data_IF_743951232954
#
_entry.id   IF_743951232954
#
_cell.length_a   1.000
_cell.length_b   1.000
_cell.length_c   1.000
_cell.angle_alpha   90.00
_cell.angle_beta   90.00
_cell.angle_gamma   90.00
#
_symmetry.space_group_name_H-M   'P 1'
#
loop_
_entity.id
_entity.type
_entity.pdbx_description
1 polymer ?
#
# COMPACT_ATOMS: atom_id res chain seq x y z
N UNK A 1 -22.99 -26.52 4.62
CA UNK A 1 -22.78 -24.80 4.87
C UNK A 1 -21.35 -24.51 5.79
N UNK A 2 -20.69 -24.15 4.42
CA UNK A 2 -19.36 -23.79 5.15
C UNK A 2 -19.60 -22.19 5.19
N UNK A 3 -19.95 -22.14 6.60
CA UNK A 3 -19.85 -20.97 7.23
C UNK A 3 -18.43 -20.16 6.57
N UNK A 4 -18.83 -18.78 6.92
CA UNK A 4 -17.70 -17.49 6.62
C UNK A 4 -16.68 -18.09 7.95
N UNK A 5 -15.62 -17.69 7.82
CA UNK A 5 -14.28 -17.79 8.88
C UNK A 5 -14.66 -16.97 9.82
N UNK A 6 -14.56 -16.76 10.92
CA UNK A 6 -15.22 -15.99 12.05
C UNK A 6 -13.98 -14.97 12.25
N UNK A 7 -12.24 -15.44 11.37
CA UNK A 7 -11.79 -14.23 11.13
C UNK A 7 -12.41 -13.19 10.22
N UNK A 8 -12.85 -13.42 8.72
CA UNK A 8 -13.28 -12.77 7.55
C UNK A 8 -14.45 -12.29 8.43
N UNK A 9 -15.26 -12.68 9.32
CA UNK A 9 -16.40 -12.26 9.95
C UNK A 9 -16.06 -10.73 10.39
N UNK A 10 -14.86 -10.72 11.33
CA UNK A 10 -14.20 -10.12 11.76
C UNK A 10 -13.76 -8.91 11.54
N UNK A 11 -13.07 -9.19 10.23
CA UNK A 11 -12.50 -7.98 9.41
C UNK A 11 -13.64 -7.25 8.46
N UNK A 12 -14.98 -7.78 8.38
CA UNK A 12 -15.58 -7.44 7.56
C UNK A 12 -16.38 -6.34 8.88
N UNK A 13 -17.40 -6.69 10.27
CA UNK A 13 -17.09 -5.78 10.86
C UNK A 13 -16.62 -4.78 11.47
N UNK A 14 -15.35 -4.81 11.35
CA UNK A 14 -14.02 -3.24 11.36
C UNK A 14 -14.62 -2.55 10.38
N UNK A 15 -14.42 -3.43 8.93
CA UNK A 15 -14.74 -2.28 8.46
C UNK A 15 -16.21 -1.46 8.33
N UNK A 16 -17.26 -2.42 8.39
CA UNK A 16 -18.41 -1.88 8.45
C UNK A 16 -19.03 -0.98 9.53
N UNK A 17 -18.22 -0.66 10.30
CA UNK A 17 -18.13 0.11 11.74
C UNK A 17 -17.56 1.53 11.14
N UNK A 18 -16.73 1.57 10.56
CA UNK A 18 -16.17 2.48 9.41
C UNK A 18 -16.81 3.29 8.37
N UNK A 19 -17.60 2.57 7.74
CA UNK A 19 -18.17 3.11 6.42
C UNK A 19 -19.60 3.68 6.61
N UNK A 20 -19.06 5.11 5.82
CA UNK A 20 -20.70 6.13 6.09
C UNK A 20 -21.51 5.93 4.76
N UNK A 21 -22.52 6.36 5.25
CA UNK A 21 -23.90 6.65 3.87
C UNK A 21 -23.40 7.15 3.08
N UNK A 22 -22.45 7.90 2.87
CA UNK A 22 -21.95 8.28 1.37
C UNK A 22 -20.89 7.55 0.60
N UNK A 23 -20.23 6.69 1.52
CA UNK A 23 -19.66 5.50 0.19
C UNK A 23 -18.35 5.54 0.88
N UNK A 24 -17.79 6.30 1.69
CA UNK A 24 -16.35 6.32 1.84
C UNK A 24 -16.69 5.75 3.42
N UNK A 25 -15.00 5.27 3.68
CA UNK A 25 -14.58 4.87 4.95
C UNK A 25 -13.72 5.92 5.80
N UNK A 26 -13.81 5.92 7.32
CA UNK A 26 -13.21 6.81 7.82
C UNK A 26 -12.02 5.90 8.85
N UNK A 27 -10.84 6.61 9.36
CA UNK A 27 -10.04 5.60 10.51
C UNK A 27 -10.80 5.55 11.86
N UNK A 28 -11.69 6.28 12.18
CA UNK A 28 -12.21 5.74 13.36
C UNK A 28 -13.90 6.38 13.07
N UNK A 29 -13.74 7.68 13.24
CA UNK A 29 -15.37 8.95 13.25
C UNK A 29 -14.74 9.45 12.03
N UNK A 30 -15.85 10.95 12.26
CA UNK A 30 -16.00 11.92 11.32
C UNK A 30 -15.70 11.95 9.67
N UNK A 31 -15.26 12.27 9.14
CA UNK A 31 -14.99 12.91 7.48
C UNK A 31 -14.50 11.57 6.85
N UNK A 32 -15.28 10.79 5.87
CA UNK A 32 -14.18 9.86 5.58
C UNK A 32 -13.51 10.41 4.07
N UNK A 33 -12.34 9.77 4.09
CA UNK A 33 -11.08 10.08 3.34
C UNK A 33 -10.41 8.80 1.76
N UNK A 34 -9.74 8.88 0.98
CA UNK A 34 -9.79 8.15 0.16
C UNK A 34 -8.42 7.63 0.83
N UNK A 35 -7.69 7.70 1.62
CA UNK A 35 -7.05 6.28 1.80
C UNK A 35 -7.42 5.52 2.85
N UNK A 36 -8.37 5.71 3.37
CA UNK A 36 -8.92 4.48 3.93
C UNK A 36 -10.27 3.83 3.76
N UNK A 37 -10.64 4.65 2.70
CA UNK A 37 -11.48 4.00 1.44
C UNK A 37 -11.10 3.06 0.76
N UNK A 38 -9.74 3.19 0.30
CA UNK A 38 -8.99 2.65 -0.62
C UNK A 38 -8.69 1.27 0.39
N UNK A 39 -8.30 1.16 1.47
CA UNK A 39 -7.53 0.23 2.27
C UNK A 39 -9.14 -0.35 2.61
N UNK A 40 -9.84 -0.01 2.98
CA UNK A 40 -11.02 -0.85 3.46
C UNK A 40 -11.40 -1.72 1.44
N UNK A 41 -11.56 -1.06 0.83
CA UNK A 41 -12.09 -1.94 -0.42
C UNK A 41 -11.06 -2.94 -0.81
N UNK A 42 -9.91 -2.51 -0.74
CA UNK A 42 -8.68 -3.63 -1.19
C UNK A 42 -8.83 -4.33 -0.39
N UNK A 43 -9.04 -4.50 0.71
CA UNK A 43 -9.28 -5.52 1.95
C UNK A 43 -10.38 -6.62 1.70
N UNK A 44 -11.82 -5.58 1.24
CA UNK A 44 -12.82 -6.28 1.41
C UNK A 44 -12.87 -7.46 0.24
N UNK A 45 -12.22 -7.01 -0.92
CA UNK A 45 -11.72 -7.22 -2.57
C UNK A 45 -10.89 -8.93 -2.36
N UNK A 46 -9.63 -8.45 -1.23
CA UNK A 46 -8.74 -9.68 -1.01
C UNK A 46 -9.82 -10.99 -0.40
N UNK A 47 -11.12 -10.49 0.39
CA UNK A 47 -11.45 -11.59 0.84
C UNK A 47 -12.88 -12.12 0.17
N UNK A 48 -12.91 -11.14 -0.71
CA UNK A 48 -14.34 -11.47 -1.20
C UNK A 48 -15.78 -11.16 -0.88
N UNK A 49 -15.67 -10.46 -0.12
CA UNK A 49 -16.70 -10.08 0.94
C UNK A 49 -16.98 -8.00 0.35
N UNK A 50 -17.14 -7.96 -0.50
CA UNK A 50 -17.10 -6.38 -1.26
C UNK A 50 -18.72 -6.18 -0.86
N UNK A 51 -18.69 -4.97 -0.20
CA UNK A 51 -20.27 -4.55 0.11
C UNK A 51 -21.60 -4.47 -1.78
N UNK A 52 -22.57 -5.00 -1.40
CA UNK A 52 -23.36 -5.14 -2.24
C UNK A 52 -23.58 -3.61 -3.26
N UNK A 53 -23.42 -2.70 -2.14
CA UNK A 53 -23.45 -1.09 -3.24
C UNK A 53 -22.59 -0.49 -2.96
N UNK A 54 -21.10 -0.93 -3.69
CA UNK A 54 -19.65 -0.68 -3.96
C UNK A 54 -19.98 0.41 -4.91
N UNK A 55 -21.36 0.47 -5.79
CA UNK A 55 -20.88 1.69 -6.33
C UNK A 55 -21.34 3.11 -6.11
N UNK A 56 -21.76 2.96 -5.05
CA UNK A 56 -21.79 4.42 -4.02
C UNK A 56 -20.40 5.11 -3.64
N UNK A 57 -19.59 3.72 -3.32
CA UNK A 57 -17.93 4.45 -2.49
C UNK A 57 -17.18 5.19 -4.16
N UNK A 58 -17.76 4.15 -5.39
CA UNK A 58 -17.23 4.79 -6.69
C UNK A 58 -17.83 6.38 -6.78
N UNK A 59 -18.77 6.46 -7.22
CA UNK A 59 -19.51 7.68 -7.29
C UNK A 59 -19.08 8.89 -6.22
N UNK A 60 -19.05 8.12 -5.04
CA UNK A 60 -18.19 9.65 -3.82
C UNK A 60 -16.66 9.37 -4.18
N UNK A 61 -16.12 9.07 -4.99
CA UNK A 61 -14.59 8.79 -4.95
C UNK A 61 -14.62 9.82 -6.43
N UNK A 62 -15.70 9.40 -7.48
CA UNK A 62 -15.07 10.41 -8.88
C UNK A 62 -15.80 11.88 -7.98
N UNK A 63 -16.84 12.27 -7.21
CA UNK A 63 -17.50 13.31 -6.84
C UNK A 63 -16.09 13.73 -5.36
N UNK A 64 -15.34 13.42 -5.09
CA UNK A 64 -14.29 13.88 -4.05
C UNK A 64 -13.26 14.38 -4.68
N UNK A 65 -13.73 15.42 -4.42
CA UNK A 65 -12.41 16.69 -5.13
C UNK A 65 -13.20 17.38 -6.64
N UNK A 66 -14.62 17.16 -6.16
CA UNK A 66 -14.69 18.62 -7.79
C UNK A 66 -14.31 20.06 -7.32
N UNK A 67 -13.90 20.18 -6.00
CA UNK A 67 -13.45 21.41 -5.67
C UNK A 67 -12.42 21.58 -4.76
N UNK A 68 -10.95 20.91 -4.45
CA UNK A 68 -9.83 20.94 -4.36
C UNK A 68 -8.85 20.57 -4.73
N UNK A 69 -7.49 20.44 -3.85
CA UNK A 69 -6.35 19.71 -4.02
C UNK A 69 -6.07 18.88 -3.36
N UNK A 70 -5.26 17.80 -3.83
CA UNK A 70 -4.54 16.73 -2.88
C UNK A 70 -3.42 16.70 -2.59
N UNK A 71 -2.80 15.99 -1.65
CA UNK A 71 -1.56 15.42 -1.59
C UNK A 71 -1.56 14.10 -2.65
N UNK A 72 0.15 13.79 -3.65
CA UNK A 72 -0.17 12.89 -3.91
C UNK A 72 -0.87 11.35 -3.56
N UNK A 73 -0.35 11.06 -2.07
CA UNK A 73 -1.18 9.92 -1.57
C UNK A 73 -2.77 9.82 -1.61
N UNK A 74 -3.44 11.09 -1.28
CA UNK A 74 -4.70 11.06 -1.59
C UNK A 74 -4.96 10.65 -2.62
N UNK A 75 -4.74 11.45 -4.04
CA UNK A 75 -4.66 11.50 -5.36
C UNK A 75 -4.45 10.22 -5.86
N UNK A 76 -3.52 9.33 -5.04
CA UNK A 76 -3.18 8.03 -5.76
C UNK A 76 -4.53 7.05 -5.18
N UNK A 77 -4.83 7.03 -4.20
CA UNK A 77 -5.81 5.96 -3.76
C UNK A 77 -7.31 6.01 -4.47
N UNK A 78 -7.55 7.73 -4.23
CA UNK A 78 -8.67 7.87 -5.40
C UNK A 78 -8.45 6.74 -6.92
N UNK A 79 -7.93 7.72 -7.76
CA UNK A 79 -7.48 7.26 -8.77
C UNK A 79 -6.95 5.86 -9.35
N UNK A 80 -6.43 5.29 -8.52
CA UNK A 80 -6.18 3.81 -8.43
C UNK A 80 -7.27 2.83 -8.18
N UNK A 81 -8.44 3.05 -6.94
CA UNK A 81 -9.56 2.37 -7.07
C UNK A 81 -10.81 2.46 -8.28
N UNK A 82 -10.77 4.38 -8.98
CA UNK A 82 -11.32 4.33 -10.31
C UNK A 82 -11.36 3.73 -11.42
N UNK A 83 -9.88 3.64 -11.53
CA UNK A 83 -8.94 2.83 -12.58
C UNK A 83 -9.22 1.24 -12.49
N UNK A 84 -9.32 0.53 -11.33
CA UNK A 84 -9.48 -1.09 -10.82
C UNK A 84 -10.79 -0.86 -11.15
N UNK A 85 -11.56 0.03 -11.19
CA UNK A 85 -13.44 -0.65 -11.89
C UNK A 85 -13.69 0.01 -12.91
N UNK A 86 -12.68 0.60 -13.73
CA UNK A 86 -12.48 0.92 -14.86
C UNK A 86 -13.60 2.24 -15.31
N UNK A 87 -13.87 2.96 -13.80
CA UNK A 87 -14.50 4.05 -14.00
C UNK A 87 -13.45 5.27 -14.40
N UNK A 88 -14.28 5.93 -15.29
CA UNK A 88 -13.70 7.56 -15.87
C UNK A 88 -13.35 8.59 -14.99
N UNK A 89 -11.83 8.64 -14.53
CA UNK A 89 -11.61 9.67 -13.79
C UNK A 89 -10.67 10.62 -14.63
N UNK A 90 -10.57 12.29 -14.51
CA UNK A 90 -9.61 13.18 -14.20
C UNK A 90 -9.14 13.76 -13.71
N UNK A 91 -8.30 14.18 -13.25
CA UNK A 91 -6.79 15.00 -12.92
C UNK A 91 -6.79 15.94 -13.38
N UNK A 92 -6.68 17.29 -13.24
CA UNK A 92 -6.87 18.48 -13.11
C UNK A 92 -5.16 18.64 -13.71
N UNK A 93 -4.98 19.25 -15.08
CA UNK A 93 -3.83 19.45 -15.53
C UNK A 93 -2.48 20.06 -15.00
N UNK A 94 -2.94 21.09 -14.21
CA UNK A 94 -1.85 21.66 -13.22
C UNK A 94 -1.31 20.81 -12.17
N UNK A 95 -2.31 19.79 -11.56
CA UNK A 95 -1.62 18.87 -10.65
C UNK A 95 -1.06 18.33 -11.14
N UNK A 96 -0.97 17.30 -12.70
CA UNK A 96 0.04 16.42 -13.24
C UNK A 96 1.16 17.13 -12.93
N UNK A 97 1.02 18.98 -14.06
CA UNK A 97 2.41 19.17 -13.97
C UNK A 97 3.16 19.66 -12.44
N UNK A 98 2.51 19.22 -11.37
CA UNK A 98 2.95 19.98 -9.96
C UNK A 98 3.70 18.07 -9.77
N UNK A 99 3.07 16.89 -10.30
CA UNK A 99 3.92 15.95 -9.95
C UNK A 99 4.89 15.68 -10.95
N UNK A 100 5.13 15.71 -12.02
CA UNK A 100 5.88 16.16 -13.15
C UNK A 100 7.46 16.71 -12.66
N UNK A 101 7.14 17.49 -12.03
CA UNK A 101 8.06 18.73 -11.41
C UNK A 101 8.83 18.24 -9.99
N UNK A 102 8.31 17.56 -8.93
CA UNK A 102 8.60 17.39 -7.96
C UNK A 102 8.60 16.38 -7.27
N UNK A 103 8.72 15.43 -8.35
CA UNK A 103 8.95 13.71 -7.79
C UNK A 103 10.53 13.76 -7.42
N UNK A 104 11.59 14.00 -7.65
CA UNK A 104 13.04 14.16 -6.73
C UNK A 104 12.84 14.90 -5.68
N UNK A 105 12.22 15.72 -5.60
CA UNK A 105 12.32 16.99 -4.38
C UNK A 105 11.51 16.08 -3.20
N UNK A 106 10.80 14.79 -3.08
CA UNK A 106 9.87 14.09 -2.60
C UNK A 106 11.11 12.89 -1.90
N UNK A 107 10.20 12.57 -0.92
CA UNK A 107 10.56 11.05 -0.28
C UNK A 107 10.12 10.16 -1.67
N UNK A 108 10.68 9.03 -1.63
CA UNK A 108 10.71 7.92 -2.33
C UNK A 108 9.04 6.95 -2.69
N UNK A 109 8.54 7.32 -1.21
CA UNK A 109 7.13 7.19 -0.94
C UNK A 109 6.16 7.96 -1.81
N UNK A 110 6.54 8.89 -1.41
CA UNK A 110 5.63 10.20 -2.55
C UNK A 110 5.61 9.96 -3.60
N UNK A 111 7.20 10.08 -4.48
CA UNK A 111 7.67 9.79 -5.60
C UNK A 111 6.60 8.40 -5.95
N UNK A 112 6.21 7.23 -5.33
CA UNK A 112 5.64 6.00 -6.18
C UNK A 112 4.46 6.50 -6.01
N UNK A 113 3.76 6.96 -5.33
CA UNK A 113 2.54 8.01 -5.42
C UNK A 113 1.93 8.57 -6.42
N UNK A 114 3.60 9.53 -7.02
CA UNK A 114 3.35 10.48 -8.08
C UNK A 114 4.02 9.70 -9.07
N UNK A 115 4.15 8.53 -9.14
CA UNK A 115 4.61 8.23 -10.55
C UNK A 115 3.41 7.01 -10.71
N UNK A 116 2.78 6.57 -9.71
CA UNK A 116 1.64 5.64 -10.14
C UNK A 116 0.41 6.51 -10.89
N UNK A 117 0.07 7.57 -10.22
CA UNK A 117 -1.22 8.53 -10.64
C UNK A 117 -0.63 9.23 -12.15
N UNK A 118 0.78 9.40 -12.21
CA UNK A 118 1.18 9.92 -13.70
C UNK A 118 0.59 8.85 -15.05
N UNK A 119 1.08 7.14 -13.96
CA UNK A 119 1.20 6.34 -15.23
C UNK A 119 -0.27 5.59 -15.32
N UNK A 120 -1.38 5.95 -14.52
CA UNK A 120 -2.71 5.80 -14.62
C UNK A 120 -3.46 7.10 -15.55
N UNK A 121 -2.79 7.93 -16.04
CA UNK A 121 -2.90 8.87 -17.01
C UNK A 121 -2.16 8.74 -18.28
N UNK A 122 -1.65 7.75 -18.55
CA UNK A 122 -0.71 6.82 -19.93
C UNK A 122 0.67 8.11 -19.70
N UNK A 123 1.42 8.33 -18.88
CA UNK A 123 2.42 9.32 -18.69
C UNK A 123 3.80 8.41 -17.60
N UNK A 124 4.80 7.96 -18.66
CA UNK A 124 5.69 7.60 -18.34
C UNK A 124 7.12 8.24 -18.03
N UNK A 125 7.49 8.77 -16.66
CA UNK A 125 8.56 9.80 -17.14
C UNK A 125 9.79 9.23 -17.04
N UNK A 126 10.81 9.05 -18.30
CA UNK A 126 12.39 8.52 -18.06
C UNK A 126 12.93 8.96 -17.44
N UNK A 127 12.77 10.32 -16.33
CA UNK A 127 13.74 10.95 -14.96
C UNK A 127 13.33 9.67 -13.73
N UNK A 128 12.05 9.38 -13.57
CA UNK A 128 11.78 8.81 -12.77
C UNK A 128 12.50 7.52 -12.19
N UNK A 129 12.87 5.97 -12.90
CA UNK A 129 13.55 5.16 -12.76
C UNK A 129 15.30 5.45 -12.52
N UNK A 130 15.26 6.56 -13.15
CA UNK A 130 17.18 7.19 -13.19
C UNK A 130 17.14 7.56 -12.04
N UNK A 131 16.54 8.36 -11.48
CA UNK A 131 16.29 8.80 -9.80
C UNK A 131 16.20 7.81 -9.17
N UNK A 132 15.26 6.76 -8.88
CA UNK A 132 15.14 5.85 -8.18
C UNK A 132 16.40 4.81 -8.28
N UNK A 133 17.40 4.76 -9.30
CA UNK A 133 18.38 3.72 -9.36
C UNK A 133 19.49 4.55 -8.44
N UNK A 134 19.76 6.25 -8.76
CA UNK A 134 20.42 6.65 -7.97
C UNK A 134 20.24 6.27 -6.57
N UNK A 135 19.15 6.17 -5.91
CA UNK A 135 18.82 5.82 -4.48
C UNK A 135 19.60 3.98 -4.15
N UNK A 136 19.56 3.69 -4.87
CA UNK A 136 20.62 2.60 -4.56
C UNK A 136 22.11 2.24 -3.88
N UNK A 137 21.51 1.42 -2.65
CA UNK A 137 23.26 1.52 -1.98
C UNK A 137 23.82 0.68 -1.78
N UNK A 138 25.50 0.85 -2.08
CA UNK A 138 26.15 -0.27 -2.34
C UNK A 138 25.83 -1.96 -1.40
N UNK A 139 24.81 -2.09 -0.29
CA UNK A 139 24.36 -3.05 -0.01
C UNK A 139 23.23 -3.64 -0.98
N UNK A 140 22.58 -3.02 -1.76
CA UNK A 140 21.62 -3.53 -2.81
C UNK A 140 20.34 -3.29 -2.67
N UNK A 141 19.74 -2.03 -1.05
CA UNK A 141 18.54 -1.81 -0.40
C UNK A 141 18.64 -0.32 -1.36
N UNK A 142 17.32 0.28 -0.97
CA UNK A 142 17.03 1.29 -1.68
C UNK A 142 16.73 2.66 -0.27
N UNK A 143 17.32 3.39 -0.47
CA UNK A 143 17.00 5.08 0.02
C UNK A 143 18.27 5.95 0.54
N UNK A 144 17.91 7.06 0.78
CA UNK A 144 18.58 8.43 1.11
C UNK A 144 20.01 8.19 1.62
N UNK A 145 19.43 8.27 2.50
CA UNK A 145 20.41 7.80 3.46
C UNK A 145 20.90 6.83 4.28
N UNK A 146 20.82 5.83 3.41
CA UNK A 146 20.76 4.38 4.07
C UNK A 146 19.97 3.56 3.30
N UNK A 147 19.84 2.33 3.49
CA UNK A 147 18.60 1.53 2.70
C UNK A 147 18.01 0.97 3.94
N UNK A 148 17.07 1.13 3.18
CA UNK A 148 15.43 0.33 4.69
C UNK A 148 14.47 -0.34 3.46
N UNK A 149 13.73 -1.53 4.31
CA UNK A 149 12.85 -2.43 3.55
C UNK A 149 11.81 -1.76 2.97
N UNK A 150 11.37 -0.59 3.42
CA UNK A 150 10.29 0.30 2.85
C UNK A 150 10.67 0.91 1.42
N UNK A 151 11.47 1.89 1.84
CA UNK A 151 12.33 2.33 0.67
C UNK A 151 12.48 1.41 -0.45
N UNK A 152 13.44 0.06 -0.09
CA UNK A 152 13.57 -0.61 -1.55
C UNK A 152 12.28 -1.34 -2.12
N UNK A 153 11.09 -1.48 -1.33
CA UNK A 153 10.06 -1.86 -1.39
C UNK A 153 9.03 -0.94 -2.73
N UNK A 154 9.28 0.18 -2.57
CA UNK A 154 8.63 1.37 -3.72
C UNK A 154 9.62 1.30 -4.70
N UNK A 155 10.75 1.08 -4.51
CA UNK A 155 11.91 1.48 -5.69
C UNK A 155 11.63 0.43 -6.71
N UNK A 156 11.49 -0.89 -6.09
CA UNK A 156 11.06 -2.34 -6.62
C UNK A 156 9.68 -2.15 -7.41
N UNK A 157 8.80 -1.34 -6.94
CA UNK A 157 7.44 -1.41 -7.50
C UNK A 157 7.25 -0.50 -8.83
N UNK A 158 8.08 0.73 -8.59
CA UNK A 158 8.44 1.60 -9.87
C UNK A 158 9.40 0.91 -10.85
N UNK A 159 10.46 0.57 -10.62
CA UNK A 159 11.18 0.08 -11.50
C UNK A 159 10.91 -1.06 -12.47
N UNK A 160 10.37 -1.93 -11.74
CA UNK A 160 9.12 -2.96 -12.84
C UNK A 160 7.76 -2.38 -13.33
N UNK A 161 7.45 -1.50 -12.99
CA UNK A 161 6.45 -0.95 -13.51
C UNK A 161 7.09 0.46 -14.68
N UNK A 162 8.28 0.26 -14.68
CA UNK A 162 9.14 0.68 -15.72
C UNK A 162 9.87 0.27 -17.08
N UNK A 163 9.73 -1.10 -16.60
CA UNK A 163 10.52 -2.29 -17.24
C UNK A 163 11.62 -2.01 -17.18
N UNK A 164 12.64 -1.27 -16.54
CA UNK A 164 14.25 -1.05 -16.33
C UNK A 164 14.86 -2.50 -15.46
N UNK A 165 15.82 -2.34 -16.04
CA UNK A 165 16.79 -3.42 -15.23
C UNK A 165 17.43 -3.00 -13.96
N UNK A 166 17.79 -3.78 -13.23
CA UNK A 166 17.99 -3.50 -12.17
C UNK A 166 19.08 -4.83 -11.45
N UNK A 167 19.83 -4.93 -10.49
CA UNK A 167 20.11 -6.30 -9.90
C UNK A 167 19.18 -6.69 -8.92
N UNK A 168 18.44 -7.36 -9.26
CA UNK A 168 17.24 -8.48 -8.80
C UNK A 168 17.89 -9.04 -7.44
N UNK A 169 19.15 -9.52 -7.64
CA UNK A 169 20.02 -10.09 -7.04
C UNK A 169 20.32 -9.51 -5.25
N UNK A 170 21.18 -8.38 -5.48
CA UNK A 170 21.40 -7.61 -4.36
C UNK A 170 20.28 -7.14 -3.82
N UNK A 171 19.35 -6.81 -4.58
CA UNK A 171 17.72 -6.01 -3.86
C UNK A 171 17.31 -7.68 -2.78
N UNK A 172 17.54 -8.98 -3.34
CA UNK A 172 16.98 -9.66 -2.74
C UNK A 172 17.93 -10.14 -1.54
N UNK A 173 19.04 -9.88 -1.82
CA UNK A 173 20.43 -9.85 -0.85
C UNK A 173 20.19 -9.20 0.28
N UNK A 174 19.39 -7.65 0.13
CA UNK A 174 19.14 -6.78 1.11
C UNK A 174 18.00 -7.60 2.13
N UNK A 175 17.05 -7.65 1.01
CA UNK A 175 15.69 -7.40 1.63
C UNK A 175 16.17 -8.99 2.70
N UNK A 176 16.74 -10.06 2.11
CA UNK A 176 16.62 -11.40 3.00
C UNK A 176 17.92 -10.84 4.46
N UNK A 177 18.59 -9.65 4.55
CA UNK A 177 19.19 -9.45 5.64
C UNK A 177 18.43 -8.49 6.37
N UNK A 178 17.28 -7.91 6.05
CA UNK A 178 16.28 -7.60 6.70
C UNK A 178 15.40 -8.53 7.71
N UNK A 179 15.62 -9.64 7.10
CA UNK A 179 14.42 -10.79 7.97
C UNK A 179 15.13 -10.82 9.52
N UNK A 180 14.16 -11.06 10.00
CA UNK A 180 14.16 -11.33 12.03
C UNK A 180 13.13 -11.54 12.89
N UNK A 181 13.23 -12.45 13.61
CA UNK A 181 11.52 -12.76 14.57
C UNK A 181 10.63 -12.57 13.77
N UNK A 182 10.59 -13.19 12.70
CA UNK A 182 8.98 -13.97 11.95
C UNK A 182 8.90 -13.12 11.21
N UNK A 183 9.22 -11.77 10.77
CA UNK A 183 9.17 -11.35 9.94
C UNK A 183 10.26 -10.16 9.45
N UNK A 184 10.11 -9.18 8.21
CA UNK A 184 10.87 -8.13 7.83
C UNK A 184 11.32 -6.86 8.96
N UNK A 185 12.35 -6.63 9.50
CA UNK A 185 13.28 -5.30 10.02
C UNK A 185 12.63 -4.42 9.30
N UNK A 186 13.09 -3.20 9.54
CA UNK A 186 12.95 -1.69 8.77
C UNK A 186 14.46 -1.52 7.96
N UNK A 187 15.15 -2.09 8.98
CA UNK A 187 16.83 -2.30 8.55
C UNK A 187 18.00 -3.80 8.91
N UNK A 188 18.86 -4.67 8.79
CA UNK A 188 19.68 -4.79 9.05
C UNK A 188 19.53 -5.18 10.50
N UNK A 189 19.42 -3.99 10.83
CA UNK A 189 20.19 -3.57 12.59
C UNK A 189 18.96 -3.22 12.92
N UNK A 190 17.89 -3.09 12.47
CA UNK A 190 16.91 -2.78 13.43
C UNK A 190 15.77 -3.56 14.01
N UNK A 191 15.03 -3.26 14.97
CA UNK A 191 14.06 -4.41 15.89
C UNK A 191 13.53 -3.65 16.57
N UNK A 192 11.80 -3.78 16.62
CA UNK A 192 11.01 -5.55 16.22
C UNK A 192 10.79 -5.43 14.78
N UNK A 193 10.11 -6.23 14.21
CA UNK A 193 9.51 -6.32 12.66
C UNK A 193 7.96 -4.89 13.19
N UNK A 194 7.50 -4.14 12.05
CA UNK A 194 6.50 -3.64 12.45
C UNK A 194 5.54 -4.22 10.57
N UNK A 195 4.08 -3.96 10.82
CA UNK A 195 3.49 -4.45 10.02
C UNK A 195 3.76 -4.09 8.61
N UNK A 196 4.54 -2.75 8.53
CA UNK A 196 4.50 -1.88 7.43
C UNK A 196 5.69 -2.64 6.29
N UNK A 197 7.13 -3.23 7.59
CA UNK A 197 8.30 -3.49 6.76
C UNK A 197 7.98 -4.83 6.66
N UNK A 198 6.89 -5.90 7.62
CA UNK A 198 6.72 -6.80 6.83
C UNK A 198 5.94 -6.90 5.15
N UNK A 199 5.02 -6.29 5.28
CA UNK A 199 4.48 -5.95 3.92
C UNK A 199 5.48 -5.76 2.97
N UNK A 200 6.30 -4.49 2.81
CA UNK A 200 7.23 -4.33 2.19
C UNK A 200 8.36 -5.49 2.07
N UNK A 201 8.73 -5.99 2.77
CA UNK A 201 9.33 -7.48 2.59
C UNK A 201 9.44 -8.73 2.03
N UNK A 202 7.32 -8.68 1.89
CA UNK A 202 6.70 -9.64 1.50
C UNK A 202 6.33 -9.34 -0.06
N UNK A 203 6.35 -8.08 -0.26
CA UNK A 203 5.81 -7.89 -1.75
C UNK A 203 7.61 -7.73 -2.44
N UNK A 204 8.21 -7.56 -1.64
CA UNK A 204 9.92 -8.07 -2.74
C UNK A 204 10.26 -8.95 -3.01
N UNK A 205 10.22 -9.81 -2.21
CA UNK A 205 10.09 -11.18 -2.03
C UNK A 205 8.86 -11.95 -3.41
N UNK A 206 7.55 -11.42 -3.22
CA UNK A 206 6.21 -11.88 -4.58
C UNK A 206 6.65 -11.27 -5.68
N UNK A 207 6.98 -10.20 -5.67
CA UNK A 207 7.40 -9.72 -7.08
C UNK A 207 9.08 -9.97 -7.78
N UNK A 208 9.81 -10.64 -7.00
CA UNK A 208 11.03 -10.96 -7.44
C UNK A 208 11.38 -12.27 -7.59
N UNK A 209 11.00 -13.18 -6.20
CA UNK A 209 11.00 -14.52 -7.03
C UNK A 209 9.71 -15.17 -7.06
N UNK A 210 8.58 -14.54 -6.63
CA UNK A 210 7.31 -15.54 -7.23
C UNK A 210 6.75 -16.12 -6.13
N UNK A 211 7.83 -15.96 -4.97
CA UNK A 211 7.32 -16.72 -3.42
C UNK A 211 7.13 -16.08 -2.51
N UNK A 212 6.25 -16.71 -2.04
CA UNK A 212 5.09 -16.21 -0.65
C UNK A 212 6.18 -16.88 0.59
N UNK A 213 6.49 -15.90 1.56
CA UNK A 213 6.90 -15.88 2.50
C UNK A 213 5.99 -17.11 3.48
N UNK A 214 6.22 -17.23 4.51
CA UNK A 214 5.00 -18.01 5.56
C UNK A 214 5.67 -16.90 6.82
N UNK A 215 4.67 -15.86 6.88
CA UNK A 215 4.66 -15.13 7.80
C UNK A 215 3.35 -14.76 8.60
N UNK A 216 2.41 -15.58 8.13
CA UNK A 216 1.34 -15.90 8.93
C UNK A 216 0.91 -15.87 10.75
N UNK A 217 1.92 -16.58 11.42
CA UNK A 217 1.96 -16.65 12.53
C UNK A 217 2.21 -15.26 13.35
N UNK A 218 2.94 -14.67 12.52
CA UNK A 218 3.65 -12.90 13.12
C UNK A 218 2.36 -12.66 12.67
N UNK A 219 1.63 -12.09 11.46
CA UNK A 219 0.32 -11.40 11.45
C UNK A 219 -0.93 -11.67 12.03
N UNK A 220 -1.00 -12.94 12.44
CA UNK A 220 -2.09 -13.35 13.53
C UNK A 220 -1.89 -13.02 15.05
N UNK A 221 -0.52 -12.35 15.47
CA UNK A 221 -0.52 -11.50 16.37
C UNK A 221 -0.67 -10.19 16.27
N UNK A 222 -0.81 -9.59 15.47
CA UNK A 222 -0.93 -8.53 15.30
C UNK A 222 -2.75 -8.21 15.26
N UNK A 223 -3.88 -9.29 14.91
CA UNK A 223 -4.89 -9.29 15.31
C UNK A 223 -5.60 -8.34 15.92
N UNK A 224 -6.32 -7.76 16.42
CA UNK A 224 -7.30 -7.50 17.47
C UNK A 224 -8.88 -7.65 17.95
N UNK A 225 -9.21 -7.70 18.96
CA UNK A 225 -10.77 -8.33 18.82
C UNK A 225 -11.50 -7.66 18.65
N UNK A 226 -11.45 -6.84 17.93
CA UNK A 226 -12.15 -5.55 17.36
C UNK A 226 -12.31 -6.30 15.49
N UNK A 227 -11.30 -6.97 15.11
CA UNK A 227 -11.46 -7.47 14.00
C UNK A 227 -10.36 -7.18 13.11
N UNK A 228 -9.73 -5.99 13.41
CA UNK A 228 -8.68 -5.27 12.86
C UNK A 228 -7.53 -5.60 12.89
N UNK A 229 -6.38 -4.70 12.56
CA UNK A 229 -4.89 -5.71 12.75
C UNK A 229 -4.19 -4.15 12.92
N UNK A 230 -3.19 -4.29 13.93
CA UNK A 230 -2.63 -3.21 14.66
C UNK A 230 -0.82 -3.26 14.20
N UNK A 231 -0.50 -2.17 14.04
CA UNK A 231 0.78 -2.05 13.66
C UNK A 231 1.94 -2.66 14.15
N UNK A 232 1.90 -3.56 15.61
CA UNK A 232 3.05 -4.34 16.48
C UNK A 232 2.40 -4.76 17.36
N UNK A 233 3.41 -5.62 17.87
CA UNK A 233 3.65 -6.84 18.84
C UNK A 233 2.94 -6.53 20.04
N UNK A 234 3.57 -5.55 20.45
CA UNK A 234 3.58 -4.71 22.05
C UNK A 234 2.39 -4.23 21.70
N UNK A 235 1.72 -3.19 20.80
CA UNK A 235 0.69 -2.15 21.68
C UNK A 235 0.42 -1.45 20.09
N UNK A 236 -0.81 -1.00 20.03
CA UNK A 236 -1.18 -0.70 19.12
C UNK A 236 -2.73 -0.83 18.51
N UNK A 237 -3.30 0.50 18.22
CA UNK A 237 -5.23 -0.03 17.80
C UNK A 237 -4.86 -0.20 16.30
N UNK A 238 -5.97 -0.79 15.70
CA UNK A 238 -6.59 -1.25 14.76
C UNK A 238 -6.79 -0.25 13.65
N UNK A 239 -6.08 -0.68 12.60
CA UNK A 239 -6.19 1.06 11.37
C UNK A 239 -6.95 0.20 9.93
N UNK A 240 -7.49 1.27 9.14
CA UNK A 240 -7.63 0.06 8.35
C UNK A 240 -6.38 -0.34 7.17
N UNK A 241 -5.09 0.51 7.04
CA UNK A 241 -4.24 0.58 6.25
C UNK A 241 -3.07 -0.56 6.97
N UNK A 242 -3.19 -1.23 8.42
CA UNK A 242 -2.63 -2.58 8.95
C UNK A 242 -3.60 -3.49 8.33
N UNK A 243 -4.59 -3.42 8.66
CA UNK A 243 -5.75 -4.28 8.40
C UNK A 243 -5.49 -4.86 7.25
N UNK A 244 -5.44 -3.90 6.00
CA UNK A 244 -4.98 -3.89 4.41
C UNK A 244 -4.14 -4.98 4.37
N UNK A 245 -2.84 -4.76 5.11
CA UNK A 245 -1.60 -5.31 5.16
C UNK A 245 -1.33 -6.77 5.49
N UNK A 246 -2.44 -6.71 6.36
CA UNK A 246 -2.82 -8.22 7.20
C UNK A 246 -3.30 -9.04 6.35
N UNK A 247 -4.72 -8.39 6.05
CA UNK A 247 -5.30 -9.16 5.26
C UNK A 247 -4.90 -9.68 3.18
N UNK A 248 -3.79 -8.98 2.97
CA UNK A 248 -3.22 -9.11 1.83
C UNK A 248 -2.78 -10.40 1.68
N UNK A 249 -1.70 -10.41 3.36
CA UNK A 249 -0.47 -11.21 3.07
C UNK A 249 -1.30 -12.57 3.45
N UNK A 250 -1.83 -12.68 4.56
CA UNK A 250 -2.94 -14.07 4.60
C UNK A 250 -3.78 -14.54 3.82
N UNK A 251 -4.38 -14.00 2.90
CA UNK A 251 -5.40 -14.38 1.55
C UNK A 251 -4.81 -14.11 0.83
N UNK A 252 -4.05 -13.15 0.04
CA UNK A 252 -4.00 -13.13 -1.08
C UNK A 252 -2.17 -13.61 -1.52
N UNK A 253 -1.73 -13.97 -0.18
CA UNK A 253 -0.06 -14.47 -0.41
C UNK A 253 -0.38 -16.09 0.12
#
# INVERSE_FOLDING_TARGET
MSGTSPMVVGIINFFDRRRHPSGGYTLYEGLPDSKNTYYAIKSLEVIDSLPDDVARTLDWLEELHSRGSFAAQGLFYRCSLLADYGREFRVKDRFLDLLRRSYRRSKLEITYYMDSVLRLHGEYLEGVPEWVLSLQNDDGGFGRHGSDIINTHFAVEILEAHGVNFSRKEVLEFADSCWGEGGWNFTPLSHPPYIETVYAGFRVNEILRGMKHDVGDFILKLRNPDGGFRRSLYMGISEPEYTYRAVYILFRG
#
